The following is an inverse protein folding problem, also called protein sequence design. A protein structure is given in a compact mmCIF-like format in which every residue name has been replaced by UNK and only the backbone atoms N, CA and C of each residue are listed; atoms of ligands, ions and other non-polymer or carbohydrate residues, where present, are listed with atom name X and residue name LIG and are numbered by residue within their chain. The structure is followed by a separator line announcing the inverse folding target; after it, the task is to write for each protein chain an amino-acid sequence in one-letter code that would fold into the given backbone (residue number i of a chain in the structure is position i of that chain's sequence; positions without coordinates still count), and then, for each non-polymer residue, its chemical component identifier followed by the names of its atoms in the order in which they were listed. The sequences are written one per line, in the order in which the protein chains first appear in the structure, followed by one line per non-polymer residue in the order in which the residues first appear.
data_IF_810159860941
#
_entry.id   IF_810159860941
#
_cell.length_a   1.000
_cell.length_b   1.000
_cell.length_c   1.000
_cell.angle_alpha   90.00
_cell.angle_beta   90.00
_cell.angle_gamma   90.00
#
_symmetry.space_group_name_H-M   'P 1'
#
loop_
_entity.id
_entity.type
_entity.pdbx_description
1 polymer ?
#
# COMPACT_ATOMS: atom_id res chain seq x y z
N UNK A 1 15.22 44.52 2.19
CA UNK A 1 16.10 44.55 3.26
C UNK A 1 16.46 45.98 3.57
N UNK A 2 16.92 46.56 4.77
CA UNK A 2 18.00 47.73 5.64
C UNK A 2 18.59 47.46 6.42
N UNK A 3 19.58 47.30 6.98
CA UNK A 3 20.23 47.24 8.06
C UNK A 3 20.57 48.54 8.76
N UNK A 4 20.21 48.92 10.09
CA UNK A 4 19.90 50.19 10.81
C UNK A 4 21.26 50.39 11.44
N UNK A 5 21.53 49.21 12.55
CA UNK A 5 21.74 48.88 13.80
C UNK A 5 22.35 47.97 14.30
N UNK A 6 23.94 47.69 14.22
CA UNK A 6 24.66 46.15 15.36
C UNK A 6 25.01 46.45 16.08
N UNK A 7 24.44 46.08 17.53
CA UNK A 7 25.13 46.09 18.73
C UNK A 7 25.99 44.66 18.59
N UNK A 8 26.93 44.33 19.90
CA UNK A 8 27.96 43.24 19.44
C UNK A 8 28.16 43.18 20.89
N UNK A 9 28.43 42.19 21.39
CA UNK A 9 28.72 42.18 22.92
C UNK A 9 29.51 40.92 23.20
N UNK A 10 30.64 40.75 23.65
CA UNK A 10 31.61 39.88 23.99
C UNK A 10 31.43 38.30 22.25
N UNK A 11 31.61 39.06 21.62
CA UNK A 11 31.58 37.88 20.30
C UNK A 11 32.75 38.16 19.87
N UNK A 12 33.47 36.90 19.46
CA UNK A 12 34.67 36.54 18.86
C UNK A 12 36.09 37.62 19.58
N UNK A 13 36.52 37.84 18.48
CA UNK A 13 37.58 38.94 19.26
C UNK A 13 37.11 40.52 19.62
N UNK A 14 36.12 41.16 19.36
CA UNK A 14 35.13 42.03 19.77
C UNK A 14 34.55 41.59 21.04
N UNK A 15 35.60 42.20 22.41
CA UNK A 15 35.39 41.86 23.73
C UNK A 15 34.63 43.45 24.38
N UNK A 16 33.46 43.20 25.09
CA UNK A 16 32.93 44.34 25.64
C UNK A 16 31.29 43.98 24.40
N UNK A 17 30.89 45.82 25.08
CA UNK A 17 29.74 45.94 24.06
C UNK A 17 30.54 47.67 23.09
N UNK A 18 30.18 46.64 21.67
CA UNK A 18 30.64 47.58 20.50
C UNK A 18 28.81 47.74 19.52
N UNK A 19 28.83 49.05 18.97
CA UNK A 19 28.01 49.51 18.60
C UNK A 19 28.29 50.32 17.09
N UNK A 20 27.40 49.91 15.48
CA UNK A 20 27.55 50.07 14.50
C UNK A 20 26.67 50.85 14.34
N UNK A 21 25.99 52.16 14.45
CA UNK A 21 25.16 53.06 13.64
C UNK A 21 24.96 53.54 12.20
N UNK A 22 24.43 52.29 11.28
CA UNK A 22 24.83 52.61 9.70
C UNK A 22 24.32 53.91 9.05
N UNK A 23 22.95 54.13 9.52
CA UNK A 23 22.50 55.41 9.51
C UNK A 23 23.42 56.87 10.04
N UNK A 24 23.78 56.61 11.39
CA UNK A 24 24.45 58.13 11.53
C UNK A 24 25.73 57.94 11.51
N UNK A 25 26.52 57.11 11.16
CA UNK A 25 28.14 57.07 11.19
C UNK A 25 28.41 57.07 9.63
N UNK A 26 27.41 56.73 8.54
CA UNK A 26 27.72 56.36 7.11
C UNK A 26 27.48 57.93 6.61
N UNK A 27 26.82 58.90 7.14
CA UNK A 27 26.49 59.93 6.72
C UNK A 27 25.81 59.85 5.34
N UNK A 28 24.83 58.74 4.89
CA UNK A 28 23.92 58.46 4.11
C UNK A 28 25.19 57.41 2.94
N UNK A 29 26.22 57.44 2.78
CA UNK A 29 26.91 56.73 2.18
C UNK A 29 25.94 55.55 1.90
N UNK A 30 26.07 54.67 0.42
CA UNK A 30 25.54 53.61 0.08
C UNK A 30 26.57 52.71 0.35
N UNK A 31 27.86 53.02 0.30
CA UNK A 31 29.32 51.95 0.36
C UNK A 31 29.74 52.32 0.99
N UNK A 32 30.58 51.42 1.99
CA UNK A 32 31.50 51.57 3.56
C UNK A 32 31.93 50.38 3.29
N UNK A 33 33.30 50.45 3.84
CA UNK A 33 34.91 49.75 3.88
C UNK A 33 34.91 49.27 5.22
N UNK A 34 34.67 47.78 5.78
CA UNK A 34 35.20 47.73 7.54
C UNK A 34 36.76 47.65 6.74
N UNK A 35 37.71 48.13 7.54
CA UNK A 35 39.36 48.23 7.20
C UNK A 35 39.84 47.57 8.85
N UNK A 36 40.78 46.76 8.48
CA UNK A 36 41.75 46.75 9.78
C UNK A 36 42.34 45.14 9.46
N UNK A 37 43.53 45.27 10.90
CA UNK A 37 44.62 43.85 10.51
C UNK A 37 43.85 42.50 10.53
N UNK A 38 44.55 41.35 10.15
CA UNK A 38 43.90 39.87 10.25
C UNK A 38 43.54 40.04 11.84
N UNK A 39 42.45 39.36 12.40
CA UNK A 39 42.05 38.79 13.54
C UNK A 39 41.58 40.50 14.58
N UNK A 40 41.15 41.09 13.57
CA UNK A 40 40.72 42.62 14.01
C UNK A 40 39.10 42.22 14.65
N UNK A 41 38.68 41.32 13.98
CA UNK A 41 37.02 41.12 14.45
C UNK A 41 36.19 41.39 13.11
N UNK A 42 36.71 42.06 12.22
CA UNK A 42 35.68 42.50 10.41
C UNK A 42 34.36 41.73 10.52
N UNK A 43 34.74 40.41 10.49
CA UNK A 43 34.22 39.21 9.81
C UNK A 43 32.96 38.43 11.69
N UNK A 44 33.27 38.95 12.20
CA UNK A 44 32.66 39.32 13.67
C UNK A 44 31.42 39.62 13.41
N UNK A 45 31.54 40.91 12.98
CA UNK A 45 30.85 41.86 12.72
C UNK A 45 29.60 41.19 11.49
N UNK A 46 30.44 40.70 10.50
CA UNK A 46 28.76 40.07 9.45
C UNK A 46 28.31 38.78 10.05
N UNK A 47 29.40 38.17 11.12
CA UNK A 47 28.51 36.53 11.88
C UNK A 47 27.74 37.35 13.18
N UNK A 48 27.63 38.23 13.57
CA UNK A 48 26.53 39.38 14.34
C UNK A 48 25.14 39.12 13.51
N UNK A 49 25.38 39.91 12.27
CA UNK A 49 24.23 39.78 11.88
C UNK A 49 23.49 38.98 11.33
N UNK A 50 24.38 37.41 10.73
CA UNK A 50 23.87 36.67 11.22
C UNK A 50 23.54 35.70 12.56
N UNK A 51 23.78 35.93 12.87
CA UNK A 51 23.63 35.69 14.79
C UNK A 51 22.50 35.89 14.86
N UNK A 52 21.88 37.17 14.97
CA UNK A 52 20.82 37.99 15.32
C UNK A 52 19.17 37.72 14.51
N UNK A 53 20.02 37.30 12.98
CA UNK A 53 18.72 36.75 11.98
C UNK A 53 18.17 35.57 12.14
N UNK A 54 19.08 34.58 12.43
CA UNK A 54 19.29 33.51 12.03
C UNK A 54 19.83 32.24 13.70
N UNK A 55 19.96 32.76 14.00
CA UNK A 55 20.55 32.20 15.25
C UNK A 55 21.80 31.10 14.98
N UNK A 56 22.34 31.84 13.68
CA UNK A 56 23.48 30.51 12.78
C UNK A 56 24.24 31.71 12.53
N UNK A 57 25.65 31.05 12.48
CA UNK A 57 27.01 31.91 11.61
C UNK A 57 27.42 30.65 10.17
N UNK A 58 27.96 31.51 9.56
CA UNK A 58 28.32 30.87 8.04
C UNK A 58 29.66 29.95 8.16
N UNK A 59 30.28 30.61 8.98
CA UNK A 59 31.48 30.18 9.65
C UNK A 59 31.75 28.57 10.80
N UNK A 60 30.69 28.81 11.29
CA UNK A 60 30.48 27.20 11.97
C UNK A 60 29.83 26.51 11.33
N UNK A 61 29.13 26.83 10.38
CA UNK A 61 28.37 25.78 9.37
C UNK A 61 28.49 25.26 8.41
N UNK A 62 29.49 26.28 8.40
CA UNK A 62 30.21 25.64 6.49
C UNK A 62 31.60 24.71 6.69
N UNK A 63 31.17 23.59 5.89
CA UNK A 63 32.06 22.22 5.85
C UNK A 63 33.35 21.89 6.72
N UNK A 64 34.22 23.26 6.55
CA UNK A 64 35.59 23.44 6.62
C UNK A 64 35.48 23.22 8.47
N UNK A 65 34.44 23.31 9.13
CA UNK A 65 34.86 23.41 10.61
C UNK A 65 34.32 21.67 11.02
N UNK A 66 33.83 21.07 9.81
CA UNK A 66 33.42 19.62 10.43
C UNK A 66 34.76 18.16 10.41
N UNK A 67 35.54 18.68 10.17
CA UNK A 67 36.93 18.00 10.28
C UNK A 67 37.60 18.64 11.91
N UNK A 68 36.96 18.82 12.62
CA UNK A 68 37.61 19.06 14.08
C UNK A 68 36.45 19.01 14.85
N UNK A 69 36.50 17.90 15.43
CA UNK A 69 35.38 17.25 16.04
C UNK A 69 34.67 18.22 17.86
N UNK A 70 33.31 18.49 17.16
CA UNK A 70 32.88 18.96 18.77
C UNK A 70 32.24 20.68 18.42
N UNK A 71 33.27 21.15 17.17
CA UNK A 71 33.57 22.43 17.12
C UNK A 71 32.35 23.06 16.20
N UNK A 72 30.92 22.54 16.14
CA UNK A 72 29.87 23.38 15.21
C UNK A 72 29.02 23.80 15.92
N UNK A 73 29.23 23.62 17.76
CA UNK A 73 28.28 24.84 18.30
C UNK A 73 28.39 26.18 18.44
N UNK A 74 27.23 26.81 17.55
CA UNK A 74 27.16 28.12 17.38
C UNK A 74 27.58 29.24 18.81
N UNK A 75 27.63 28.40 19.49
CA UNK A 75 27.53 29.36 21.11
C UNK A 75 29.40 29.00 21.29
N UNK A 76 30.33 28.80 20.77
CA UNK A 76 31.52 29.00 20.58
C UNK A 76 31.63 30.32 20.26
N UNK A 77 31.00 30.73 19.23
CA UNK A 77 31.33 32.39 19.26
C UNK A 77 31.79 33.49 20.11
N UNK A 78 31.28 32.91 21.27
CA UNK A 78 31.56 33.94 22.81
C UNK A 78 32.48 33.92 22.58
N UNK A 79 33.19 34.60 23.41
CA UNK A 79 34.91 35.49 23.52
C UNK A 79 34.99 34.82 24.72
N UNK A 80 36.31 34.03 24.71
CA UNK A 80 37.02 33.27 25.31
C UNK A 80 37.04 34.16 26.74
N UNK A 81 36.79 33.91 27.89
CA UNK A 81 36.37 34.17 29.04
C UNK A 81 35.36 35.08 29.38
N UNK A 82 34.42 35.07 28.32
CA UNK A 82 33.63 35.75 29.23
C UNK A 82 32.08 34.70 29.42
N UNK A 83 31.20 35.18 29.95
CA UNK A 83 30.25 34.89 30.64
C UNK A 83 28.92 35.18 30.15
N UNK A 84 29.11 35.56 28.96
CA UNK A 84 27.37 35.77 28.26
C UNK A 84 28.19 36.40 26.99
N UNK A 85 27.15 36.67 25.94
CA UNK A 85 27.46 37.45 24.60
C UNK A 85 25.97 37.88 24.05
N UNK A 86 25.79 38.54 23.31
CA UNK A 86 24.60 39.39 22.99
C UNK A 86 24.62 39.85 21.65
N UNK A 87 24.13 39.37 20.21
CA UNK A 87 24.13 40.25 18.95
C UNK A 87 22.80 40.82 18.64
N UNK A 88 22.44 42.05 18.44
CA UNK A 88 21.19 42.66 18.05
C UNK A 88 21.44 43.56 16.72
N UNK A 89 20.63 43.68 16.05
CA UNK A 89 20.27 44.04 15.07
C UNK A 89 18.85 45.35 14.53
N UNK A 90 19.08 46.03 14.53
CA UNK A 90 17.94 46.58 13.69
C UNK A 90 17.94 46.53 12.42
N UNK A 91 16.72 46.84 11.90
CA UNK A 91 16.69 46.34 10.72
C UNK A 91 14.91 47.28 9.98
N UNK A 92 14.97 47.14 8.95
CA UNK A 92 13.62 47.30 8.01
C UNK A 92 13.66 46.72 6.71
N UNK A 93 12.46 46.12 6.51
CA UNK A 93 11.95 45.61 5.05
C UNK A 93 10.88 46.16 4.28
N UNK A 94 11.28 46.49 3.25
CA UNK A 94 9.21 47.31 2.58
C UNK A 94 8.57 46.01 2.43
N UNK A 95 7.27 46.74 3.32
CA UNK A 95 5.99 45.59 3.51
C UNK A 95 5.10 46.72 2.17
N UNK A 96 4.07 45.21 2.07
CA UNK A 96 3.15 45.38 0.43
C UNK A 96 2.49 46.77 1.08
N UNK A 97 2.28 47.75 0.12
CA UNK A 97 1.81 49.44 0.36
C UNK A 97 2.45 50.17 0.58
N UNK A 98 4.29 49.82 0.49
CA UNK A 98 4.91 51.41 -0.10
C UNK A 98 5.97 51.86 1.19
N UNK A 99 5.32 50.92 2.70
CA UNK A 99 5.86 51.65 3.77
C UNK A 99 7.07 50.23 4.15
N UNK A 100 7.67 50.79 5.49
CA UNK A 100 9.31 50.34 5.76
C UNK A 100 8.68 49.57 7.18
N UNK A 101 8.36 48.55 7.44
CA UNK A 101 8.44 48.04 8.65
C UNK A 101 9.79 47.78 9.30
N UNK A 102 9.98 47.92 10.57
CA UNK A 102 11.33 47.87 11.64
C UNK A 102 11.01 47.06 12.13
N UNK A 103 12.23 46.04 12.55
CA UNK A 103 12.22 45.05 13.88
C UNK A 103 13.65 44.92 14.63
N UNK A 104 13.75 44.62 15.29
CA UNK A 104 14.97 44.67 16.86
C UNK A 104 15.07 42.72 16.90
N UNK A 105 16.17 42.59 15.99
CA UNK A 105 16.16 40.72 16.10
C UNK A 105 17.42 40.73 17.62
N UNK A 106 16.78 40.28 18.14
CA UNK A 106 18.19 39.71 19.35
C UNK A 106 18.51 38.52 19.52
N UNK A 107 19.89 37.99 19.37
CA UNK A 107 20.29 36.57 19.88
C UNK A 107 21.10 36.93 21.34
N UNK A 108 20.60 36.12 22.41
CA UNK A 108 21.51 35.92 23.35
C UNK A 108 22.12 34.90 24.00
N UNK A 109 23.10 34.39 24.45
CA UNK A 109 23.83 33.14 24.85
C UNK A 109 24.14 33.74 26.43
N UNK A 110 24.41 33.19 27.14
CA UNK A 110 25.37 33.23 28.23
C UNK A 110 25.85 31.31 29.20
N UNK A 111 26.17 31.53 29.84
CA UNK A 111 26.79 30.10 30.77
C UNK A 111 26.09 29.98 31.97
N UNK A 112 25.89 29.47 32.64
CA UNK A 112 25.33 29.55 34.23
C UNK A 112 26.05 30.69 35.33
N UNK A 113 25.20 31.05 35.41
CA UNK A 113 25.28 31.82 36.60
C UNK A 113 26.70 33.37 35.86
N UNK A 114 26.26 33.11 34.92
CA UNK A 114 26.80 34.12 33.42
C UNK A 114 28.81 34.50 34.21
N UNK A 115 29.38 33.10 34.73
CA UNK A 115 30.61 32.95 34.54
C UNK A 115 31.36 32.09 33.30
N UNK A 116 32.69 32.47 33.11
CA UNK A 116 33.01 31.92 32.48
C UNK A 116 33.19 30.44 31.95
N UNK A 117 33.53 30.16 32.96
CA UNK A 117 33.97 28.29 33.64
C UNK A 117 32.13 27.61 33.62
N UNK A 118 31.06 28.62 33.59
CA UNK A 118 30.30 27.96 33.49
C UNK A 118 29.77 27.20 32.10
N UNK A 119 28.55 25.89 32.22
CA UNK A 119 27.95 25.48 31.26
C UNK A 119 27.35 26.37 30.53
N UNK A 120 27.24 26.34 29.37
CA UNK A 120 26.66 27.19 27.93
C UNK A 120 24.74 26.89 28.57
N UNK A 121 24.45 27.84 28.48
CA UNK A 121 22.81 27.72 28.44
C UNK A 121 22.10 27.34 26.70
N UNK A 122 20.93 27.16 26.90
CA UNK A 122 20.35 27.48 25.68
C UNK A 122 20.16 28.88 24.81
N UNK A 123 20.49 29.34 23.68
CA UNK A 123 20.23 30.77 23.32
C UNK A 123 18.48 30.71 23.66
N UNK A 124 19.02 32.39 23.47
CA UNK A 124 17.06 33.02 23.58
C UNK A 124 17.56 33.83 22.44
N UNK A 125 16.05 33.77 21.61
CA UNK A 125 16.04 34.68 20.21
C UNK A 125 14.99 35.51 21.01
N UNK A 126 15.15 37.07 20.78
CA UNK A 126 13.90 37.80 20.70
C UNK A 126 13.82 38.37 19.14
N UNK A 127 12.49 38.46 19.16
CA UNK A 127 12.10 39.51 17.79
C UNK A 127 10.81 40.68 18.16
N UNK A 128 11.68 41.97 17.66
CA UNK A 128 10.26 43.03 18.31
C UNK A 128 9.96 43.81 16.93
N UNK A 129 9.27 44.24 17.27
CA UNK A 129 8.63 45.17 15.63
C UNK A 129 8.46 47.07 16.57
N UNK A 130 8.65 47.69 15.67
CA UNK A 130 8.69 49.30 16.13
C UNK A 130 7.29 49.53 16.06
N UNK A 131 6.17 49.96 16.65
CA UNK A 131 5.15 50.56 16.71
C UNK A 131 4.90 51.82 16.38
N UNK A 132 4.79 52.33 15.31
CA UNK A 132 4.73 54.21 14.98
C UNK A 132 3.69 54.57 15.78
N UNK A 133 2.60 54.20 16.46
CA UNK A 133 1.16 54.76 16.73
C UNK A 133 1.61 54.64 18.35
N UNK A 134 2.42 53.98 18.78
CA UNK A 134 2.83 54.23 20.50
C UNK A 134 4.44 54.39 20.78
N UNK A 135 5.02 55.01 19.83
CA UNK A 135 6.64 54.85 19.87
C UNK A 135 7.42 54.03 20.46
N UNK A 136 7.06 52.90 21.08
CA UNK A 136 7.50 51.88 21.72
C UNK A 136 7.71 49.92 21.01
N UNK A 137 8.46 49.40 21.16
CA UNK A 137 9.12 48.15 20.75
C UNK A 137 8.19 47.16 21.03
N UNK A 138 7.42 46.64 20.09
CA UNK A 138 6.43 45.62 20.79
C UNK A 138 7.07 44.25 20.37
N UNK A 139 7.40 43.13 21.58
CA UNK A 139 8.01 41.83 21.12
C UNK A 139 7.09 40.94 20.52
N UNK A 140 7.69 40.56 19.38
CA UNK A 140 6.91 39.71 18.96
C UNK A 140 6.94 38.13 19.23
N UNK A 141 8.12 37.72 19.62
CA UNK A 141 8.95 36.66 20.26
C UNK A 141 9.79 36.70 21.14
N UNK A 142 10.35 35.87 22.27
CA UNK A 142 11.51 35.96 23.09
C UNK A 142 11.57 34.76 23.80
N UNK A 143 12.00 33.87 23.69
CA UNK A 143 11.78 32.67 24.18
C UNK A 143 13.32 31.48 23.64
N UNK A 144 13.65 30.48 24.35
CA UNK A 144 14.38 29.63 23.98
C UNK A 144 14.29 28.28 22.84
N UNK A 145 12.72 28.26 22.83
CA UNK A 145 11.96 27.10 22.08
C UNK A 145 12.24 27.83 20.82
N UNK A 146 12.39 26.75 19.72
CA UNK A 146 12.62 27.27 18.52
C UNK A 146 11.09 26.94 17.94
N UNK A 147 10.24 26.45 18.13
CA UNK A 147 8.57 26.43 18.10
C UNK A 147 8.05 27.64 18.53
N UNK A 148 8.07 28.62 19.07
CA UNK A 148 7.86 29.65 19.97
C UNK A 148 8.62 30.80 18.70
N UNK A 149 9.80 31.16 18.15
CA UNK A 149 10.60 32.15 18.28
C UNK A 149 10.29 31.97 16.57
N UNK A 150 10.46 30.86 15.79
CA UNK A 150 10.95 30.52 14.47
C UNK A 150 9.65 31.24 13.49
N UNK A 151 8.21 31.18 13.60
CA UNK A 151 7.18 31.56 12.99
C UNK A 151 7.30 33.24 12.92
N UNK A 152 7.45 33.64 13.93
CA UNK A 152 7.86 34.76 14.04
C UNK A 152 9.11 35.73 13.57
N UNK A 153 9.72 34.96 13.37
CA UNK A 153 11.41 35.49 12.23
C UNK A 153 11.14 35.30 11.04
N UNK A 154 10.33 33.87 10.97
CA UNK A 154 10.11 33.52 9.29
C UNK A 154 9.03 34.65 8.62
N UNK A 155 7.96 35.22 9.35
CA UNK A 155 6.76 36.61 8.93
C UNK A 155 8.10 37.40 8.84
N UNK A 156 8.78 38.17 9.59
CA UNK A 156 9.34 39.26 9.66
C UNK A 156 10.73 39.26 8.62
N UNK A 157 10.91 38.11 8.26
CA UNK A 157 12.02 37.85 6.69
C UNK A 157 11.09 37.67 5.75
N UNK A 158 10.05 37.53 5.69
CA UNK A 158 9.34 37.66 4.31
C UNK A 158 10.08 35.62 3.79
N UNK A 159 9.94 34.37 4.47
CA UNK A 159 10.54 33.46 4.54
C UNK A 159 11.97 33.41 4.18
N UNK A 160 12.97 34.58 3.83
CA UNK A 160 14.41 34.83 3.48
C UNK A 160 15.34 33.94 4.69
N UNK A 161 15.73 32.95 4.06
CA UNK A 161 16.45 31.57 4.90
C UNK A 161 17.87 32.28 4.76
N UNK A 162 18.65 31.43 5.91
CA UNK A 162 20.03 31.87 6.58
C UNK A 162 20.67 32.00 5.19
N UNK A 163 20.48 30.22 4.20
CA UNK A 163 21.40 30.19 3.02
C UNK A 163 21.19 31.37 1.98
N UNK A 164 19.96 31.89 1.87
CA UNK A 164 19.47 32.84 0.89
C UNK A 164 20.15 34.12 1.42
N UNK A 165 20.08 34.68 2.80
CA UNK A 165 21.26 35.31 3.16
C UNK A 165 22.65 35.62 3.06
N UNK A 166 23.44 34.49 3.01
CA UNK A 166 24.50 34.18 2.78
C UNK A 166 24.65 34.90 1.18
N UNK A 167 23.71 34.06 0.12
CA UNK A 167 24.03 34.08 -1.44
C UNK A 167 24.10 35.28 -2.03
N UNK A 168 22.80 36.26 -1.34
CA UNK A 168 22.70 37.34 -1.93
C UNK A 168 23.33 38.78 -1.03
N UNK A 169 23.09 38.85 0.47
CA UNK A 169 23.69 39.79 1.18
C UNK A 169 25.04 40.00 1.75
N UNK A 170 25.40 38.51 2.12
CA UNK A 170 26.92 38.33 2.84
C UNK A 170 27.59 37.20 2.04
N UNK A 171 28.28 37.59 1.32
CA UNK A 171 29.16 36.64 0.17
C UNK A 171 30.54 36.21 1.38
N UNK A 172 30.67 34.92 2.01
CA UNK A 172 31.84 35.10 2.82
C UNK A 172 33.14 34.64 2.14
N UNK A 173 34.13 35.03 3.11
CA UNK A 173 35.39 35.28 2.29
C UNK A 173 36.08 34.07 1.70
N UNK A 174 36.23 33.82 0.66
CA UNK A 174 36.49 32.79 -0.31
C UNK A 174 35.39 31.81 -0.84
N UNK A 175 34.07 32.08 -0.47
CA UNK A 175 32.98 31.47 -1.42
C UNK A 175 33.09 31.67 -2.80
N UNK A 176 32.93 33.39 -2.68
CA UNK A 176 32.99 33.12 -4.32
C UNK A 176 34.06 32.77 -4.72
N UNK A 177 35.49 33.15 -4.49
CA UNK A 177 36.29 32.10 -5.68
C UNK A 177 35.94 30.66 -5.45
N UNK A 178 35.18 30.07 -4.63
CA UNK A 178 35.04 28.50 -4.81
C UNK A 178 33.63 28.50 -5.75
N UNK A 179 33.12 29.41 -5.63
CA UNK A 179 32.00 29.42 -6.81
C UNK A 179 32.41 29.42 -8.31
N UNK A 180 33.55 30.48 -8.02
CA UNK A 180 34.46 30.27 -9.68
C UNK A 180 35.08 29.20 -10.35
N UNK A 181 35.60 28.35 -8.93
CA UNK A 181 36.55 27.24 -8.91
C UNK A 181 35.40 25.93 -9.22
N UNK A 182 34.46 26.20 -8.44
CA UNK A 182 33.47 24.55 -9.00
C UNK A 182 33.26 24.39 -9.74
N UNK A 183 33.16 22.68 -9.92
CA UNK A 183 33.15 21.99 -10.93
C UNK A 183 31.80 22.22 -11.14
N UNK A 184 31.38 21.91 -12.72
CA UNK A 184 29.64 22.45 -13.58
C UNK A 184 28.97 21.97 -12.56
N UNK A 185 28.41 20.83 -12.05
CA UNK A 185 27.82 20.43 -11.11
C UNK A 185 27.33 21.17 -10.34
N UNK A 186 28.52 22.05 -9.09
CA UNK A 186 28.57 22.41 -7.80
C UNK A 186 28.21 23.65 -8.20
N UNK A 187 28.55 23.71 -9.52
CA UNK A 187 27.82 25.79 -9.78
C UNK A 187 26.61 25.68 -10.02
N UNK A 188 26.01 24.85 -10.91
CA UNK A 188 24.51 24.71 -11.26
C UNK A 188 24.17 24.29 -9.98
N UNK A 189 24.21 23.76 -9.46
CA UNK A 189 23.57 23.58 -7.51
C UNK A 189 23.63 25.03 -6.51
N UNK A 190 24.56 25.71 -7.19
CA UNK A 190 24.65 27.05 -6.46
C UNK A 190 24.12 27.88 -6.99
N UNK A 191 24.07 28.10 -8.79
CA UNK A 191 23.17 28.85 -9.38
C UNK A 191 21.22 28.13 -8.91
N UNK A 192 21.20 27.48 -9.36
CA UNK A 192 19.76 27.20 -8.97
C UNK A 192 19.04 27.43 -7.91
N UNK A 193 20.28 27.41 -6.67
CA UNK A 193 19.49 27.99 -5.57
C UNK A 193 20.02 29.38 -5.39
N UNK A 194 20.83 30.37 -6.40
CA UNK A 194 20.41 31.72 -6.23
C UNK A 194 19.27 32.36 -6.98
N UNK A 195 18.86 31.20 -8.22
CA UNK A 195 17.70 31.48 -9.05
C UNK A 195 16.63 30.98 -8.78
N UNK A 196 16.27 30.76 -7.42
CA UNK A 196 15.27 30.08 -6.67
C UNK A 196 14.57 28.79 -7.28
N UNK A 197 15.12 28.20 -8.20
CA UNK A 197 15.09 27.58 -9.40
C UNK A 197 14.58 25.99 -8.76
N UNK A 198 15.12 25.82 -7.37
CA UNK A 198 14.13 24.44 -7.17
C UNK A 198 13.24 23.50 -7.36
N UNK A 199 12.25 24.37 -7.89
CA UNK A 199 10.65 23.80 -8.40
C UNK A 199 11.32 22.78 -9.84
N UNK A 200 12.09 23.05 -10.40
CA UNK A 200 12.89 22.22 -11.35
C UNK A 200 13.87 21.08 -11.19
N UNK A 201 14.00 20.87 -10.16
CA UNK A 201 14.94 19.90 -9.42
C UNK A 201 13.76 19.38 -8.86
N UNK A 202 12.51 19.78 -8.34
CA UNK A 202 11.31 18.96 -7.81
C UNK A 202 10.72 17.82 -9.18
N UNK A 203 10.44 18.93 -10.31
CA UNK A 203 10.02 18.62 -11.22
C UNK A 203 10.85 17.43 -12.12
N UNK A 204 12.22 17.72 -12.03
CA UNK A 204 13.20 16.01 -12.52
C UNK A 204 12.83 15.36 -11.66
N UNK A 205 12.66 15.00 -10.70
CA UNK A 205 13.12 14.19 -9.32
C UNK A 205 11.14 13.38 -9.57
N UNK A 206 10.41 14.28 -9.69
CA UNK A 206 8.87 13.43 -10.20
C UNK A 206 9.10 12.94 -11.85
N UNK A 207 9.61 13.49 -12.64
CA UNK A 207 10.06 12.73 -13.78
C UNK A 207 10.48 11.59 -13.95
N UNK A 208 11.32 11.41 -12.74
CA UNK A 208 12.44 10.17 -13.35
C UNK A 208 11.36 8.94 -12.26
N UNK A 209 11.11 9.84 -11.30
CA UNK A 209 10.27 8.63 -10.63
C UNK A 209 9.28 7.80 -11.42
N UNK A 210 8.36 9.13 -12.22
CA UNK A 210 7.10 8.86 -13.11
C UNK A 210 7.68 7.36 -14.32
N UNK A 211 9.10 7.67 -14.74
CA UNK A 211 10.03 6.66 -15.52
C UNK A 211 10.34 5.26 -14.90
N UNK A 212 10.57 5.48 -14.11
CA UNK A 212 10.70 4.49 -13.16
C UNK A 212 9.76 3.46 -13.31
N UNK A 213 8.83 3.96 -12.74
CA UNK A 213 7.42 3.45 -12.32
C UNK A 213 7.02 2.63 -13.67
N UNK A 214 6.59 3.54 -14.97
CA UNK A 214 6.24 3.27 -16.00
C UNK A 214 7.75 1.85 -16.81
N UNK A 215 8.35 2.09 -16.19
CA UNK A 215 9.53 0.82 -17.22
C UNK A 215 9.74 -0.38 -16.10
N UNK A 216 9.29 -0.01 -14.98
CA UNK A 216 8.63 -1.59 -13.93
C UNK A 216 7.62 -2.15 -14.43
N UNK A 217 6.79 -1.05 -14.64
CA UNK A 217 5.34 -2.01 -15.29
C UNK A 217 5.12 -2.41 -16.50
N UNK A 218 5.91 -1.92 -17.35
CA UNK A 218 6.48 -2.59 -18.75
C UNK A 218 7.04 -3.84 -18.59
N UNK A 219 7.87 -3.79 -17.97
CA UNK A 219 8.79 -5.27 -17.46
C UNK A 219 7.99 -6.42 -16.90
N UNK A 220 6.56 -5.69 -16.56
CA UNK A 220 5.93 -6.91 -15.59
C UNK A 220 5.03 -7.05 -16.39
N UNK A 221 4.55 -6.16 -17.68
CA UNK A 221 3.82 -6.47 -18.88
C UNK A 221 4.34 -7.96 -19.36
N UNK A 222 5.54 -7.12 -19.84
CA UNK A 222 6.58 -8.20 -20.76
C UNK A 222 6.59 -9.30 -20.25
N UNK A 223 7.04 -9.93 -19.43
CA UNK A 223 7.07 -10.93 -18.47
C UNK A 223 5.43 -11.98 -18.43
N UNK A 224 4.51 -10.86 -18.06
CA UNK A 224 3.34 -11.60 -18.36
C UNK A 224 3.57 -12.06 -19.92
N UNK A 225 3.67 -11.70 -20.67
CA UNK A 225 3.59 -11.47 -22.37
C UNK A 225 4.24 -12.87 -22.51
N UNK A 226 5.34 -13.39 -22.05
CA UNK A 226 6.53 -13.96 -22.09
C UNK A 226 5.72 -15.48 -21.76
N UNK A 227 5.50 -15.31 -20.49
CA UNK A 227 4.59 -16.43 -19.83
C UNK A 227 3.38 -17.13 -20.24
N UNK A 228 2.94 -16.15 -21.78
CA UNK A 228 1.63 -16.70 -22.84
C UNK A 228 2.10 -17.30 -23.74
N UNK A 229 2.55 -18.91 -23.52
CA UNK A 229 3.03 -20.00 -24.80
C UNK A 229 1.86 -19.21 -26.06
N UNK A 230 2.08 -18.41 -27.15
CA UNK A 230 1.42 -18.54 -27.98
C UNK A 230 1.40 -19.48 -29.24
N UNK A 231 0.50 -20.63 -28.57
CA UNK A 231 0.04 -21.35 -30.27
C UNK A 231 0.52 -20.34 -31.66
N UNK A 232 1.21 -21.06 -32.40
CA UNK A 232 0.94 -20.39 -33.36
C UNK A 232 0.14 -20.75 -34.40
N UNK A 233 -0.61 -20.37 -35.73
CA UNK A 233 -1.88 -20.49 -36.26
C UNK A 233 -2.16 -21.58 -36.58
N UNK A 234 -0.86 -22.23 -37.00
CA UNK A 234 -0.63 -23.89 -37.74
C UNK A 234 -1.04 -24.52 -36.82
N UNK A 235 -0.43 -24.57 -35.60
CA UNK A 235 -0.62 -25.41 -34.36
C UNK A 235 -2.08 -25.24 -33.56
N UNK A 236 -2.74 -24.47 -33.60
CA UNK A 236 -4.02 -24.15 -32.88
C UNK A 236 -5.02 -24.44 -34.05
N UNK A 237 -4.82 -24.48 -35.16
CA UNK A 237 -5.39 -24.99 -36.61
C UNK A 237 -5.26 -26.74 -36.11
N UNK A 238 -4.30 -27.43 -36.35
CA UNK A 238 -4.07 -28.62 -35.91
C UNK A 238 -4.69 -29.54 -34.43
N UNK A 239 -4.97 -28.79 -33.41
CA UNK A 239 -5.80 -28.66 -32.26
C UNK A 239 -6.94 -28.98 -32.25
N UNK A 240 -7.78 -27.62 -33.22
CA UNK A 240 -8.85 -27.70 -33.57
C UNK A 240 -9.07 -29.08 -34.58
N UNK A 241 -8.24 -28.79 -35.72
CA UNK A 241 -8.85 -30.97 -36.39
C UNK A 241 -9.13 -31.63 -35.77
N UNK A 242 -7.86 -31.63 -34.46
CA UNK A 242 -8.18 -33.46 -33.84
C UNK A 242 -8.87 -33.54 -33.03
N UNK A 243 -9.72 -32.41 -32.06
CA UNK A 243 -10.42 -31.98 -31.29
C UNK A 243 -11.91 -32.22 -32.26
N UNK A 244 -12.01 -31.79 -33.41
CA UNK A 244 -13.05 -32.38 -34.25
C UNK A 244 -13.65 -33.76 -34.64
N UNK A 245 -11.81 -34.18 -34.92
CA UNK A 245 -11.92 -35.50 -35.08
C UNK A 245 -12.22 -36.68 -34.15
N UNK A 246 -11.84 -36.08 -32.92
CA UNK A 246 -11.65 -36.50 -31.49
C UNK A 246 -13.52 -36.84 -31.05
N UNK A 247 -14.05 -35.52 -31.28
CA UNK A 247 -15.51 -35.52 -31.25
C UNK A 247 -16.17 -36.68 -31.84
N UNK A 248 -16.01 -36.55 -33.15
CA UNK A 248 -16.77 -37.36 -34.29
C UNK A 248 -16.35 -38.91 -34.41
N UNK A 249 -15.44 -39.33 -33.56
CA UNK A 249 -15.26 -40.42 -33.09
C UNK A 249 -16.25 -40.71 -31.93
N UNK A 250 -15.93 -40.18 -30.62
CA UNK A 250 -16.98 -39.93 -29.64
C UNK A 250 -18.55 -40.35 -29.94
N UNK A 251 -18.76 -39.66 -31.02
CA UNK A 251 -20.58 -39.28 -31.68
C UNK A 251 -20.33 -40.79 -32.44
N UNK A 252 -19.48 -41.53 -33.21
CA UNK A 252 -19.65 -42.95 -33.77
C UNK A 252 -19.71 -43.72 -32.72
N UNK A 253 -18.82 -43.60 -31.93
CA UNK A 253 -19.25 -44.73 -30.79
C UNK A 253 -20.00 -44.71 -29.73
N UNK A 254 -20.63 -43.88 -29.94
CA UNK A 254 -22.18 -43.51 -29.36
C UNK A 254 -23.11 -44.27 -29.67
N UNK A 255 -23.41 -43.87 -31.09
CA UNK A 255 -24.29 -44.19 -31.88
C UNK A 255 -24.24 -46.21 -32.25
N UNK A 256 -23.14 -46.49 -32.20
CA UNK A 256 -22.35 -47.99 -31.72
C UNK A 256 -23.05 -48.47 -30.64
N UNK A 257 -22.65 -47.65 -29.55
CA UNK A 257 -22.91 -48.55 -28.25
C UNK A 257 -24.58 -47.97 -28.05
N UNK A 258 -25.61 -47.26 -28.43
CA UNK A 258 -26.71 -47.50 -28.42
C UNK A 258 -27.96 -48.51 -29.20
N UNK A 259 -26.64 -49.06 -30.39
CA UNK A 259 -27.46 -49.87 -31.51
C UNK A 259 -26.70 -51.55 -30.71
N UNK A 260 -25.94 -51.37 -30.42
CA UNK A 260 -25.48 -52.66 -29.59
C UNK A 260 -26.88 -53.06 -28.40
N UNK A 261 -27.21 -51.87 -27.29
CA UNK A 261 -27.98 -51.79 -26.31
C UNK A 261 -29.17 -52.07 -26.43
N UNK A 262 -29.31 -51.67 -28.03
CA UNK A 262 -30.95 -52.20 -28.20
C UNK A 262 -31.35 -53.60 -28.69
N UNK A 263 -29.79 -54.14 -29.43
CA UNK A 263 -29.33 -55.54 -29.82
C UNK A 263 -29.75 -56.25 -28.50
N UNK A 264 -29.04 -56.25 -27.57
CA UNK A 264 -29.24 -56.95 -26.07
C UNK A 264 -30.62 -57.30 -25.41
N UNK A 265 -31.08 -55.31 -25.45
CA UNK A 265 -32.83 -55.30 -25.30
C UNK A 265 -33.39 -56.16 -25.77
N UNK A 266 -33.11 -56.08 -27.33
CA UNK A 266 -34.11 -57.54 -28.50
C UNK A 266 -34.20 -58.97 -28.21
N UNK A 267 -32.35 -59.08 -27.53
CA UNK A 267 -32.21 -60.33 -27.25
C UNK A 267 -32.97 -60.97 -26.04
N UNK A 268 -32.94 -60.15 -24.55
CA UNK A 268 -33.57 -60.06 -23.61
C UNK A 268 -34.84 -60.33 -23.64
N UNK A 269 -35.71 -59.42 -24.41
CA UNK A 269 -36.95 -59.63 -24.58
C UNK A 269 -37.39 -60.98 -25.80
N UNK A 270 -36.50 -61.78 -26.31
CA UNK A 270 -36.66 -62.63 -26.81
C UNK A 270 -37.10 -63.73 -25.83
N UNK A 271 -35.72 -63.98 -25.13
CA UNK A 271 -35.53 -64.98 -23.79
C UNK A 271 -36.89 -64.55 -22.85
N UNK A 272 -37.13 -63.45 -22.72
CA UNK A 272 -38.67 -63.35 -21.61
C UNK A 272 -39.57 -63.75 -22.29
N UNK A 273 -39.80 -64.12 -24.05
CA UNK A 273 -41.07 -64.50 -24.60
C UNK A 273 -40.89 -65.93 -24.69
N UNK A 274 -39.63 -66.05 -24.41
CA UNK A 274 -39.40 -67.47 -25.17
C UNK A 274 -40.23 -68.25 -23.60
N UNK A 275 -39.46 -68.09 -22.25
CA UNK A 275 -40.16 -68.57 -21.05
C UNK A 275 -41.33 -67.76 -20.47
N UNK A 276 -42.33 -67.43 -21.30
CA UNK A 276 -43.55 -67.16 -21.18
C UNK A 276 -44.63 -68.15 -21.98
N UNK A 277 -43.82 -68.22 -23.46
CA UNK A 277 -44.08 -69.53 -23.98
C UNK A 277 -44.46 -70.67 -23.59
N UNK A 278 -43.15 -71.33 -22.59
CA UNK A 278 -43.21 -72.57 -22.04
C UNK A 278 -43.84 -72.51 -20.80
N UNK A 279 -43.82 -71.46 -20.27
CA UNK A 279 -44.84 -71.38 -19.09
C UNK A 279 -46.43 -71.18 -19.63
N UNK A 280 -46.78 -70.90 -20.40
CA UNK A 280 -48.00 -70.95 -20.54
C UNK A 280 -48.61 -72.22 -21.48
N UNK A 281 -47.73 -73.02 -21.95
CA UNK A 281 -47.60 -74.57 -22.28
C UNK A 281 -47.88 -75.32 -20.87
N UNK A 282 -46.82 -75.26 -20.21
CA UNK A 282 -46.98 -75.91 -19.02
C UNK A 282 -48.46 -75.84 -18.32
N UNK A 283 -49.38 -74.97 -18.13
CA UNK A 283 -50.27 -74.44 -18.09
C UNK A 283 -51.58 -74.66 -18.50
N UNK A 284 -51.14 -75.08 -19.49
CA UNK A 284 -51.78 -75.38 -20.50
C UNK A 284 -52.14 -76.71 -20.56
N UNK A 285 -51.47 -77.74 -20.18
CA UNK A 285 -51.25 -78.41 -19.93
C UNK A 285 -51.61 -79.45 -18.71
N UNK A 286 -51.45 -78.39 -18.03
CA UNK A 286 -52.36 -78.86 -16.37
C UNK A 286 -53.49 -78.58 -16.20
N UNK A 287 -54.22 -77.31 -17.06
CA UNK A 287 -55.56 -77.34 -17.60
C UNK A 287 -56.27 -78.76 -18.37
N UNK A 288 -55.44 -78.95 -19.50
CA UNK A 288 -55.97 -80.61 -19.93
C UNK A 288 -56.08 -81.57 -19.31
N UNK A 289 -55.28 -81.92 -18.15
CA UNK A 289 -55.12 -82.83 -17.39
C UNK A 289 -56.02 -82.97 -16.31
N UNK A 290 -56.57 -81.36 -16.08
CA UNK A 290 -57.41 -81.38 -14.96
C UNK A 290 -58.15 -81.83 -15.74
N UNK A 291 -59.11 -81.27 -16.65
CA UNK A 291 -60.19 -81.72 -17.96
C UNK A 291 -60.24 -82.88 -18.22
N UNK A 292 -59.47 -83.95 -18.04
CA UNK A 292 -59.22 -85.14 -18.36
C UNK A 292 -59.85 -86.22 -16.75
N UNK A 293 -58.86 -85.73 -15.76
CA UNK A 293 -59.25 -86.29 -14.50
C UNK A 293 -60.89 -85.80 -14.29
N UNK A 294 -61.38 -84.75 -14.50
CA UNK A 294 -62.92 -84.13 -13.99
C UNK A 294 -63.50 -84.92 -15.25
N UNK A 295 -63.71 -84.83 -16.57
CA UNK A 295 -64.21 -86.01 -17.15
C UNK A 295 -64.29 -87.25 -16.82
N UNK A 296 -63.27 -88.14 -16.20
CA UNK A 296 -62.96 -89.21 -15.94
C UNK A 296 -63.80 -89.27 -14.38
N UNK A 297 -63.82 -88.33 -13.21
CA UNK A 297 -64.97 -88.32 -12.22
C UNK A 297 -66.06 -87.86 -12.33
N UNK A 298 -66.57 -87.36 -13.57
CA UNK A 298 -67.90 -87.17 -13.86
C UNK A 298 -68.39 -88.54 -14.83
N UNK A 299 -67.41 -89.11 -15.47
CA UNK A 299 -67.74 -90.84 -15.78
C UNK A 299 -68.16 -91.53 -14.60
N UNK A 300 -67.13 -91.40 -13.63
CA UNK A 300 -67.77 -92.42 -12.16
C UNK A 300 -68.66 -92.16 -11.62
N UNK A 301 -69.29 -90.59 -11.60
CA UNK A 301 -70.29 -90.60 -10.51
C UNK A 301 -71.28 -90.56 -12.00
N UNK A 302 -71.27 -90.84 -13.65
CA UNK A 302 -72.73 -91.27 -14.18
C UNK A 302 -72.46 -93.01 -14.15
N UNK A 303 -71.87 -93.68 -13.71
CA UNK A 303 -71.97 -94.73 -13.37
C UNK A 303 -72.45 -95.50 -11.83
N UNK A 304 -72.39 -94.40 -10.95
CA UNK A 304 -72.99 -94.41 -10.16
C UNK A 304 -74.08 -94.24 -9.83
N UNK A 305 -74.31 -93.19 -10.75
CA UNK A 305 -75.93 -92.87 -10.69
C UNK A 305 -76.65 -93.55 -11.59
N UNK A 306 -76.37 -94.83 -12.53
CA UNK A 306 -76.95 -96.07 -13.15
C UNK A 306 -77.04 -96.83 -12.67
N UNK A 307 -76.28 -97.29 -11.51
CA UNK A 307 -76.49 -98.18 -10.21
C UNK A 307 -76.96 -98.23 -9.14
N UNK A 308 -77.35 -96.62 -8.93
CA UNK A 308 -77.98 -96.40 -7.74
C UNK A 308 -79.08 -96.90 -7.91
N UNK A 309 -80.30 -97.01 -8.95
CA UNK A 309 -81.61 -97.50 -8.66
C UNK A 309 -81.33 -99.53 -8.53
N UNK A 310 -80.40 -99.87 -8.95
CA UNK A 310 -80.29 -101.35 -8.13
C UNK A 310 -79.84 -101.63 -6.52
N UNK A 311 -79.22 -100.60 -6.17
CA UNK A 311 -78.75 -100.40 -4.60
C UNK A 311 -79.87 -101.02 -4.05
N UNK A 312 -81.13 -100.96 -3.89
CA UNK A 312 -82.60 -100.96 -3.51
C UNK A 312 -82.97 -102.19 -3.14
N UNK A 313 -83.01 -102.98 -4.74
CA UNK A 313 -83.09 -103.96 -5.43
C UNK A 313 -81.63 -105.32 -4.93
N UNK A 314 -80.89 -104.97 -4.61
CA UNK A 314 -79.62 -105.68 -4.41
C UNK A 314 -79.97 -106.04 -2.56
N UNK A 315 -80.09 -104.89 -2.16
CA UNK A 315 -80.51 -104.82 -0.41
C UNK A 315 -81.90 -105.58 -0.64
N UNK A 316 -82.80 -105.57 -0.81
CA UNK A 316 -84.16 -106.67 -0.72
C UNK A 316 -83.55 -107.96 -1.06
N UNK A 317 -82.60 -108.46 -2.28
CA UNK A 317 -82.33 -109.92 -2.39
C UNK A 317 -80.94 -110.25 -1.53
N UNK A 318 -80.32 -109.73 -0.95
CA UNK A 318 -79.33 -110.12 -0.08
C UNK A 318 -80.19 -110.13 1.79
N UNK A 319 -81.21 -109.36 2.12
CA UNK A 319 -82.44 -109.76 3.04
C UNK A 319 -83.25 -111.19 2.67
N UNK A 320 -83.52 -111.33 1.26
CA UNK A 320 -84.51 -112.20 1.11
C UNK A 320 -83.71 -113.49 1.04
N UNK A 321 -82.32 -113.72 1.11
CA UNK A 321 -81.40 -115.02 0.43
C UNK A 321 -80.98 -115.07 1.88
N UNK A 322 -80.68 -113.97 2.85
CA UNK A 322 -80.30 -114.33 4.14
C UNK A 322 -81.67 -115.09 5.18
N UNK A 323 -82.95 -114.88 4.49
CA UNK A 323 -84.65 -115.38 5.20
C UNK A 323 -84.40 -116.84 4.41
N UNK A 324 -84.15 -117.19 3.26
CA UNK A 324 -84.27 -117.96 2.83
C UNK A 324 -82.92 -119.40 3.50
N UNK A 325 -81.63 -118.27 3.65
CA UNK A 325 -80.69 -119.63 4.32
C UNK A 325 -81.14 -120.21 6.08
N UNK A 326 -81.62 -119.11 6.28
CA UNK A 326 -82.33 -119.60 7.41
C UNK A 326 -83.56 -120.11 7.80
N UNK A 327 -84.28 -120.34 6.54
CA UNK A 327 -85.55 -120.82 6.48
C UNK A 327 -84.59 -122.64 6.16
N UNK A 328 -83.90 -122.78 4.92
CA UNK A 328 -83.64 -124.12 4.89
C UNK A 328 -82.49 -124.68 5.99
N UNK A 329 -81.86 -123.88 6.54
CA UNK A 329 -81.62 -124.54 8.05
C UNK A 329 -82.05 -125.15 9.49
N UNK A 330 -83.46 -124.74 9.26
CA UNK A 330 -84.36 -125.08 10.28
C UNK A 330 -85.37 -126.69 9.69
N UNK A 331 -85.19 -127.01 8.27
CA UNK A 331 -85.36 -127.90 7.59
C UNK A 331 -84.81 -128.91 7.62
N UNK A 332 -83.33 -129.41 7.37
CA UNK A 332 -82.64 -130.22 7.99
C UNK A 332 -82.18 -130.66 9.43
#
# INVERSE_FOLDING_TARGET
MKLHRVTIENLGSLYGSHELDLDNDLGGAPLFVIVGPTGAGKSTVLDAVSLALFGETPRLTSGRARNRGDDDDVRHIMSRGAGECRAVLELSRRVEGGGRARYRATWYCHRAGTRADGAFQTPRRGLERWSEARGVWEVLADDQRKKVYEPAFAEALDGLTVEDFQRSMLLPQGEFAALLEAPPEAKAAILERLTNTSVYLDVGQRANQRRIAAQRELERLAAQLEGVARLAPEEAASLVRTLEASRGRLDQARRHARTLEGEVGWLARADALAAQEEHAAAEADLARAAIEDAATELGRLAEDARCRPAAGRLAALREATAREAAATARVA
#
